data_IF_140618435875
#
_entry.id   IF_140618435875
#
_cell.length_a   1.000
_cell.length_b   1.000
_cell.length_c   1.000
_cell.angle_alpha   90.00
_cell.angle_beta   90.00
_cell.angle_gamma   90.00
#
_symmetry.space_group_name_H-M   'P 1'
#
loop_
_entity.id
_entity.type
_entity.pdbx_description
1 polymer ?
#
# COMPACT_ATOMS: atom_id res chain seq x y z
N UNK A 1 -11.81 12.79 19.90
CA UNK A 1 -11.06 12.24 18.33
C UNK A 1 -10.52 11.03 19.36
N UNK A 2 -10.81 9.96 18.73
CA UNK A 2 -9.90 8.72 18.41
C UNK A 2 -8.65 8.47 17.63
N UNK A 3 -7.65 8.52 17.71
CA UNK A 3 -6.61 8.09 17.07
C UNK A 3 -6.65 6.72 16.69
N UNK A 4 -7.30 6.00 16.03
CA UNK A 4 -6.90 4.41 15.84
C UNK A 4 -7.50 3.76 15.08
N UNK A 5 -6.99 2.71 14.50
CA UNK A 5 -7.55 1.56 13.32
C UNK A 5 -9.46 1.35 12.99
N UNK A 6 -9.89 1.68 14.43
CA UNK A 6 -10.93 0.95 14.35
C UNK A 6 -12.39 2.04 14.77
N UNK A 7 -13.37 2.50 13.72
CA UNK A 7 -14.37 3.89 14.07
C UNK A 7 -15.63 2.32 14.03
N UNK A 8 -16.24 3.05 15.55
CA UNK A 8 -17.43 2.29 16.26
C UNK A 8 -19.03 2.67 15.89
N UNK A 9 -18.42 4.22 14.76
CA UNK A 9 -20.14 4.91 15.12
C UNK A 9 -21.02 3.50 13.73
N UNK A 10 -21.57 3.64 14.87
CA UNK A 10 -23.16 2.80 14.13
C UNK A 10 -23.00 1.43 14.13
N UNK A 11 -22.36 0.53 14.84
CA UNK A 11 -22.75 -0.64 15.04
C UNK A 11 -22.63 -1.76 14.45
N UNK A 12 -21.94 -1.19 12.83
CA UNK A 12 -22.27 -2.72 12.06
C UNK A 12 -20.86 -3.21 12.17
N UNK A 13 -20.45 -4.34 11.67
CA UNK A 13 -19.18 -4.79 11.70
C UNK A 13 -18.30 -4.34 11.11
N UNK A 14 -17.31 -4.53 11.09
CA UNK A 14 -16.15 -4.35 10.74
C UNK A 14 -15.91 -3.37 8.62
N UNK A 15 -16.32 -2.54 8.79
CA UNK A 15 -16.87 -1.92 6.95
C UNK A 15 -15.42 -1.83 7.06
N UNK A 16 -14.29 -2.59 5.90
CA UNK A 16 -13.33 -2.53 4.79
C UNK A 16 -13.39 -1.92 4.06
N UNK A 17 -13.06 -0.35 4.30
CA UNK A 17 -13.37 0.85 3.20
C UNK A 17 -12.35 0.47 1.87
N UNK A 18 -11.27 -0.30 1.80
CA UNK A 18 -10.31 0.58 0.77
C UNK A 18 -9.44 -1.10 0.40
N UNK A 19 -9.55 -1.00 -0.62
CA UNK A 19 -9.18 -2.43 -1.63
C UNK A 19 -7.61 -2.86 -1.38
N UNK A 20 -7.08 -1.79 -1.13
CA UNK A 20 -5.41 -1.44 -1.05
C UNK A 20 -5.26 -1.97 0.78
N UNK A 21 -5.97 -1.80 1.61
CA UNK A 21 -5.42 -1.82 3.06
C UNK A 21 -5.79 -2.93 3.75
N UNK A 22 -6.37 -4.21 2.97
CA UNK A 22 -6.59 -5.34 2.82
C UNK A 22 -5.13 -6.17 2.77
N UNK A 23 -4.59 -5.77 1.91
CA UNK A 23 -3.54 -6.47 1.17
C UNK A 23 -2.49 -6.88 2.67
N UNK A 24 -2.56 -6.15 3.73
CA UNK A 24 -1.62 -6.72 4.73
C UNK A 24 -1.99 -7.64 5.28
N UNK A 25 -3.60 -7.90 5.76
CA UNK A 25 -4.02 -9.03 6.37
C UNK A 25 -4.23 -10.04 5.25
N UNK A 26 -4.18 -9.98 4.49
CA UNK A 26 -4.13 -11.22 3.55
C UNK A 26 -2.41 -11.84 3.62
N UNK A 27 -1.53 -10.35 3.47
CA UNK A 27 -0.06 -11.46 3.22
C UNK A 27 0.40 -12.14 4.37
N UNK A 28 0.28 -11.29 5.60
CA UNK A 28 0.69 -11.78 7.41
C UNK A 28 -0.08 -13.78 6.96
N UNK A 29 -1.32 -13.71 7.08
CA UNK A 29 -2.30 -14.59 6.47
C UNK A 29 -1.78 -15.65 5.88
N UNK A 30 -1.19 -15.06 4.74
CA UNK A 30 -0.01 -16.08 3.63
C UNK A 30 1.15 -16.71 3.84
N UNK A 31 1.60 -15.48 4.68
CA UNK A 31 3.22 -15.72 5.39
C UNK A 31 2.92 -16.90 6.79
N UNK A 32 1.77 -16.75 7.47
CA UNK A 32 1.59 -17.87 8.32
C UNK A 32 1.21 -19.06 7.73
N UNK A 33 0.46 -19.21 7.09
CA UNK A 33 -0.08 -20.37 6.53
C UNK A 33 0.82 -21.19 5.40
N UNK A 34 1.90 -20.87 4.95
CA UNK A 34 3.37 -20.87 4.02
C UNK A 34 4.04 -21.44 5.24
N UNK A 35 4.03 -21.04 6.74
CA UNK A 35 4.73 -21.43 7.78
C UNK A 35 4.40 -22.55 8.36
N UNK A 36 3.02 -22.43 8.45
CA UNK A 36 2.31 -24.10 8.85
C UNK A 36 2.50 -25.22 8.07
N UNK A 37 2.69 -25.07 6.69
CA UNK A 37 2.44 -26.18 5.95
C UNK A 37 3.84 -26.86 5.99
N UNK A 38 3.60 -28.41 6.31
CA UNK A 38 4.30 -29.19 6.48
C UNK A 38 5.70 -29.29 5.39
N UNK A 39 6.40 -29.86 5.18
CA UNK A 39 7.19 -29.95 4.44
C UNK A 39 7.24 -31.36 2.92
N UNK A 40 6.34 -31.87 2.78
CA UNK A 40 6.04 -33.33 1.69
C UNK A 40 5.84 -32.66 0.06
N UNK A 41 6.99 -32.83 -0.32
CA UNK A 41 6.91 -32.80 -1.85
C UNK A 41 8.29 -32.55 -2.18
N UNK A 42 9.06 -32.26 -3.40
CA UNK A 42 10.45 -32.45 -4.57
C UNK A 42 11.23 -31.28 -3.76
N UNK A 43 12.50 -31.69 -3.80
CA UNK A 43 13.31 -30.30 -3.16
C UNK A 43 12.92 -29.01 -3.98
N UNK A 44 12.43 -28.68 -5.32
CA UNK A 44 12.02 -27.85 -5.72
C UNK A 44 10.81 -27.36 -5.77
N UNK A 45 10.27 -27.63 -4.99
CA UNK A 45 8.98 -27.54 -4.51
C UNK A 45 9.15 -27.03 -3.01
N UNK A 46 9.93 -27.68 -2.25
CA UNK A 46 10.26 -27.11 -1.14
C UNK A 46 11.02 -25.83 -1.37
N UNK A 47 12.09 -25.79 -2.10
CA UNK A 47 12.73 -24.19 -2.49
C UNK A 47 11.76 -23.54 -2.71
N UNK A 48 10.85 -23.41 -3.62
CA UNK A 48 9.59 -22.76 -4.46
C UNK A 48 8.64 -21.98 -2.93
N UNK A 49 8.82 -22.98 -1.96
CA UNK A 49 7.74 -22.80 -0.79
C UNK A 49 8.62 -21.71 0.06
N UNK A 50 9.75 -21.99 0.40
CA UNK A 50 10.37 -20.85 1.13
C UNK A 50 10.70 -19.68 0.48
N UNK A 51 11.23 -19.69 -0.87
CA UNK A 51 11.10 -18.57 -1.65
C UNK A 51 9.76 -17.49 -1.45
N UNK A 52 8.33 -18.33 -1.48
CA UNK A 52 7.30 -17.60 -1.58
C UNK A 52 7.09 -17.09 -0.36
N UNK A 53 7.36 -18.16 1.16
CA UNK A 53 7.20 -17.45 2.52
C UNK A 53 7.89 -16.32 2.22
N UNK A 54 9.73 -16.09 2.03
CA UNK A 54 10.55 -15.50 2.05
C UNK A 54 10.04 -13.71 1.93
N UNK A 55 9.42 -13.72 0.42
CA UNK A 55 8.72 -12.55 -0.64
C UNK A 55 7.22 -12.14 0.86
N UNK A 56 6.29 -13.50 0.45
CA UNK A 56 5.31 -12.55 2.06
C UNK A 56 5.73 -12.07 2.99
N UNK A 57 7.12 -12.45 3.62
CA UNK A 57 8.21 -11.69 4.94
C UNK A 57 8.13 -10.32 4.66
N UNK A 58 8.85 -10.49 3.10
CA UNK A 58 9.15 -8.83 2.55
C UNK A 58 8.03 -7.70 2.70
N UNK A 59 7.04 -8.44 1.74
CA UNK A 59 5.76 -7.79 1.82
C UNK A 59 5.78 -7.13 3.00
N UNK A 60 4.95 -7.87 3.90
CA UNK A 60 4.53 -7.61 5.43
C UNK A 60 5.14 -7.15 6.05
N UNK A 61 6.95 -7.14 5.90
CA UNK A 61 7.83 -6.07 6.57
C UNK A 61 7.67 -4.95 5.93
N UNK A 62 7.52 -4.37 4.18
CA UNK A 62 7.40 -3.23 3.99
C UNK A 62 6.00 -2.90 4.51
N UNK A 63 4.72 -3.23 4.24
CA UNK A 63 3.74 -2.67 4.96
C UNK A 63 4.22 -2.28 6.45
N UNK A 64 4.43 -3.34 7.22
CA UNK A 64 4.55 -2.64 8.79
C UNK A 64 5.62 -1.65 9.37
N UNK A 65 6.59 -1.41 8.31
CA UNK A 65 7.63 -0.22 8.42
C UNK A 65 6.76 1.24 7.90
N UNK A 66 6.25 0.62 6.77
CA UNK A 66 5.94 2.17 6.21
C UNK A 66 4.46 2.70 6.85
N UNK A 67 3.89 1.66 7.61
CA UNK A 67 2.68 2.35 8.59
C UNK A 67 3.26 2.86 9.68
N UNK A 68 4.39 2.35 10.47
CA UNK A 68 4.93 3.65 11.50
C UNK A 68 5.81 3.83 11.63
N UNK A 69 6.48 4.19 10.32
CA UNK A 69 7.07 4.87 9.73
C UNK A 69 6.61 6.75 9.55
N UNK A 70 7.16 7.62 9.85
CA UNK A 70 6.36 9.14 9.79
C UNK A 70 6.42 9.63 8.15
N UNK A 71 6.14 10.51 7.57
CA UNK A 71 5.74 10.91 6.31
C UNK A 71 7.36 10.95 6.22
N UNK A 72 8.23 11.86 6.65
CA UNK A 72 9.88 11.33 6.59
C UNK A 72 10.51 10.88 7.14
N UNK A 73 11.48 9.86 6.65
CA UNK A 73 12.11 8.52 6.86
C UNK A 73 13.53 9.00 7.67
N UNK A 74 13.99 8.30 8.65
CA UNK A 74 14.89 8.42 9.02
C UNK A 74 16.05 7.57 7.69
N UNK A 75 17.11 7.82 8.03
CA UNK A 75 17.85 6.82 6.87
C UNK A 75 18.02 5.39 6.83
N UNK A 76 17.80 4.77 8.50
CA UNK A 76 17.59 3.63 8.43
C UNK A 76 16.44 2.95 7.82
N UNK A 77 15.10 3.88 8.38
CA UNK A 77 13.78 3.61 7.85
C UNK A 77 14.28 3.39 6.46
N UNK A 78 14.29 4.12 5.98
CA UNK A 78 14.82 4.35 4.00
C UNK A 78 15.38 3.21 3.56
N UNK A 79 16.33 3.16 4.27
CA UNK A 79 17.35 2.11 3.62
C UNK A 79 16.52 0.26 4.14
N UNK A 80 15.97 0.48 5.33
CA UNK A 80 15.00 -1.25 5.32
C UNK A 80 14.00 -1.14 5.12
N UNK A 81 12.80 -0.07 4.41
CA UNK A 81 11.88 -0.94 3.41
C UNK A 81 12.61 -0.52 1.89
N UNK A 82 13.13 0.03 1.44
CA UNK A 82 13.82 0.24 0.01
C UNK A 82 14.65 -1.60 -0.05
N UNK A 83 15.37 -2.33 1.10
CA UNK A 83 15.79 -3.15 0.79
C UNK A 83 14.70 -4.13 1.03
N UNK A 84 13.57 -4.13 1.28
CA UNK A 84 12.63 -5.01 1.86
C UNK A 84 11.82 -5.12 0.27
N UNK A 85 11.84 -3.91 -0.22
CA UNK A 85 11.08 -3.95 -1.90
C UNK A 85 11.71 -4.44 -2.59
N UNK A 86 13.54 -4.20 -2.59
CA UNK A 86 14.60 -5.27 -3.96
C UNK A 86 14.78 -6.81 -3.17
N UNK A 87 14.57 -6.81 -2.18
CA UNK A 87 14.94 -8.47 -1.70
C UNK A 87 13.30 -8.89 -1.97
N UNK A 88 12.20 -8.49 -2.08
CA UNK A 88 10.99 -9.24 -3.01
C UNK A 88 11.04 -8.97 -4.57
N UNK A 89 11.39 -7.96 -5.06
CA UNK A 89 10.89 -8.11 -6.35
C UNK A 89 12.41 -9.53 -6.74
N UNK A 90 13.75 -9.36 -6.11
CA UNK A 90 14.52 -10.63 -6.44
C UNK A 90 13.90 -11.37 -6.12
N UNK A 91 13.29 -12.02 -5.22
CA UNK A 91 12.91 -12.90 -4.72
C UNK A 91 11.21 -14.00 -5.57
N UNK A 92 10.65 -12.77 -5.84
CA UNK A 92 9.78 -13.17 -6.68
C UNK A 92 10.19 -13.48 -8.53
N UNK A 93 11.50 -12.97 -8.98
CA UNK A 93 11.87 -13.08 -10.15
C UNK A 93 12.17 -14.22 -9.98
N UNK A 94 12.94 -14.97 -8.96
CA UNK A 94 13.43 -16.59 -8.74
C UNK A 94 12.01 -17.08 -8.73
N UNK A 95 11.28 -16.89 -8.34
CA UNK A 95 9.55 -17.78 -7.91
C UNK A 95 9.19 -18.45 -9.32
N UNK A 96 9.21 -16.96 -10.48
CA UNK A 96 8.63 -16.99 -11.88
C UNK A 96 9.53 -18.09 -12.37
N UNK A 97 10.97 -18.34 -12.22
CA UNK A 97 11.53 -18.78 -13.34
C UNK A 97 11.59 -20.49 -12.64
N UNK A 98 11.45 -21.01 -11.16
CA UNK A 98 11.21 -21.99 -10.82
C UNK A 98 9.73 -22.53 -10.82
N UNK A 99 9.12 -21.44 -11.23
CA UNK A 99 7.48 -22.36 -11.90
C UNK A 99 7.79 -22.56 -13.02
N UNK A 100 8.22 -21.64 -14.45
CA UNK A 100 8.44 -21.98 -15.26
C UNK A 100 9.65 -23.47 -15.86
N UNK A 101 10.19 -23.43 -14.73
CA UNK A 101 11.42 -24.67 -14.82
C UNK A 101 10.57 -25.84 -14.69
N UNK A 102 9.23 -26.39 -13.43
CA UNK A 102 8.21 -26.81 -13.67
C UNK A 102 7.40 -27.31 -14.41
N UNK A 103 7.44 -26.58 -15.10
CA UNK A 103 6.29 -26.32 -16.59
C UNK A 103 4.68 -26.18 -15.63
N UNK A 104 4.95 -25.62 -14.79
CA UNK A 104 3.97 -24.89 -14.17
C UNK A 104 3.85 -23.22 -13.88
N UNK A 105 3.64 -22.55 -14.78
CA UNK A 105 3.30 -20.83 -15.17
C UNK A 105 2.88 -20.13 -14.14
N UNK A 106 2.94 -20.59 -12.41
CA UNK A 106 2.19 -20.08 -11.48
C UNK A 106 2.49 -17.97 -11.39
N UNK A 107 3.43 -17.77 -11.28
CA UNK A 107 3.78 -16.50 -10.73
C UNK A 107 4.06 -15.23 -11.92
N UNK A 108 3.28 -14.35 -12.26
CA UNK A 108 3.02 -13.56 -13.35
C UNK A 108 3.93 -11.78 -12.94
N UNK A 109 5.14 -11.73 -14.26
CA UNK A 109 5.63 -10.42 -13.91
C UNK A 109 4.62 -9.73 -14.54
N UNK A 110 4.36 -8.04 -13.54
CA UNK A 110 3.19 -7.46 -14.56
C UNK A 110 4.37 -5.78 -14.22
N UNK A 111 3.72 -4.96 -15.09
CA UNK A 111 4.56 -3.76 -15.22
C UNK A 111 4.29 -3.00 -13.96
N UNK A 112 3.82 -2.81 -12.98
CA UNK A 112 3.19 -2.33 -11.65
C UNK A 112 4.89 -3.04 -10.70
N UNK A 113 5.45 -4.02 -11.03
CA UNK A 113 6.54 -4.34 -10.08
C UNK A 113 7.78 -3.92 -10.74
N UNK A 114 7.79 -3.66 -11.92
CA UNK A 114 8.82 -1.85 -12.44
C UNK A 114 8.61 -0.64 -11.47
N UNK A 115 7.47 -0.05 -11.27
CA UNK A 115 6.71 0.83 -10.18
C UNK A 115 7.05 0.26 -9.08
N UNK A 116 7.15 -0.36 -8.56
CA UNK A 116 7.44 -1.01 -7.03
C UNK A 116 8.90 -0.74 -7.10
N UNK A 117 9.83 -1.18 -7.84
CA UNK A 117 11.31 -1.16 -7.86
C UNK A 117 11.94 0.51 -7.79
N UNK A 118 11.02 1.64 -8.42
CA UNK A 118 11.24 2.82 -8.31
C UNK A 118 10.70 3.42 -7.13
N UNK A 119 9.68 2.83 -6.93
CA UNK A 119 9.19 3.34 -5.55
C UNK A 119 10.40 2.72 -4.22
N UNK A 120 11.03 1.63 -4.24
CA UNK A 120 12.60 1.27 -3.31
C UNK A 120 13.61 2.22 -3.55
N UNK A 121 13.63 2.73 -4.75
CA UNK A 121 14.83 3.77 -5.62
C UNK A 121 14.85 5.04 -4.66
N UNK A 122 13.31 5.49 -5.02
CA UNK A 122 12.73 6.72 -4.55
C UNK A 122 13.05 6.95 -2.61
N UNK A 123 12.28 5.84 -2.30
CA UNK A 123 12.13 6.17 -0.75
C UNK A 123 13.85 6.01 -0.30
N UNK A 124 14.30 5.33 -0.73
CA UNK A 124 16.03 5.64 -0.57
C UNK A 124 16.56 7.05 -1.23
N UNK A 125 16.53 7.54 -1.84
CA UNK A 125 17.23 8.80 -1.88
C UNK A 125 16.37 9.67 -1.46
N UNK A 126 14.72 9.83 -1.35
CA UNK A 126 14.32 11.38 -1.00
C UNK A 126 13.99 10.73 0.79
N UNK A 127 14.04 9.98 1.16
CA UNK A 127 13.52 9.19 2.64
C UNK A 127 12.09 9.47 2.53
N UNK A 128 11.19 9.99 1.41
CA UNK A 128 9.90 10.17 1.75
C UNK A 128 8.85 9.29 1.55
N UNK A 129 8.70 8.65 2.68
CA UNK A 129 7.84 7.34 3.13
C UNK A 129 6.64 7.60 1.55
N UNK A 130 6.47 6.48 1.06
CA UNK A 130 5.84 5.99 -0.16
C UNK A 130 4.42 6.34 0.12
N UNK A 131 3.73 5.68 1.36
CA UNK A 131 2.31 5.67 1.87
C UNK A 131 1.73 7.12 1.60
N UNK A 132 2.72 7.82 1.86
CA UNK A 132 1.76 9.48 2.02
C UNK A 132 2.34 10.15 0.72
N UNK A 133 3.00 9.50 -0.47
CA UNK A 133 2.85 10.33 -1.60
C UNK A 133 3.25 9.16 -3.19
N UNK A 134 3.24 7.84 -2.53
CA UNK A 134 3.07 7.02 -4.13
C UNK A 134 1.50 6.61 -4.17
N UNK A 135 0.79 6.81 -5.40
CA UNK A 135 -0.54 6.39 -5.57
C UNK A 135 -1.79 6.73 -4.82
N UNK A 136 -1.16 6.45 -3.51
CA UNK A 136 -2.35 6.53 -2.30
C UNK A 136 -3.20 8.44 -2.38
N UNK A 137 -2.20 9.41 -3.05
CA UNK A 137 -3.36 10.51 -3.43
C UNK A 137 -4.10 10.47 -4.41
N UNK A 138 -3.79 9.52 -5.02
CA UNK A 138 -4.86 9.66 -6.45
C UNK A 138 -5.99 8.83 -6.03
N UNK A 139 -5.73 7.78 -5.22
CA UNK A 139 -7.22 7.69 -4.51
C UNK A 139 -7.82 8.54 -3.55
N UNK A 140 -7.15 8.93 -2.46
CA UNK A 140 -7.41 10.25 -1.90
C UNK A 140 -8.28 11.12 -2.41
N UNK A 141 -7.40 12.03 -3.15
CA UNK A 141 -7.88 12.92 -4.39
C UNK A 141 -9.49 12.28 -4.80
N UNK A 142 -9.49 11.58 -5.49
CA UNK A 142 -10.35 11.14 -6.09
C UNK A 142 -11.81 10.29 -4.76
N UNK A 143 -11.02 10.30 -3.70
CA UNK A 143 -11.78 9.77 -2.69
C UNK A 143 -12.55 11.01 -2.14
N UNK A 144 -11.79 12.05 -1.64
CA UNK A 144 -12.21 13.68 -1.55
C UNK A 144 -13.33 14.18 -2.45
N UNK A 145 -12.01 14.03 -3.98
CA UNK A 145 -13.75 14.77 -4.77
C UNK A 145 -14.99 14.01 -4.69
N UNK A 146 -15.12 12.19 -4.54
CA UNK A 146 -16.43 11.55 -4.90
C UNK A 146 -17.01 12.26 -3.35
N UNK A 147 -16.65 12.23 -2.63
CA UNK A 147 -16.99 12.59 -1.40
C UNK A 147 -17.70 14.02 -1.41
N UNK A 148 -16.90 15.11 -2.00
CA UNK A 148 -17.71 16.08 -2.22
C UNK A 148 -18.78 16.33 -3.21
N UNK A 149 -18.50 15.14 -4.00
CA UNK A 149 -19.57 15.08 -5.09
C UNK A 149 -20.85 14.68 -4.61
N UNK A 150 -20.76 13.70 -3.93
CA UNK A 150 -22.04 13.18 -2.95
C UNK A 150 -22.67 14.12 -1.86
N UNK A 151 -22.26 14.96 -1.72
CA UNK A 151 -22.64 16.57 -1.02
C UNK A 151 -22.91 17.53 -1.47
N UNK A 152 -22.93 17.74 -2.63
CA UNK A 152 -23.54 18.69 -3.73
C UNK A 152 -24.87 18.72 -3.84
N UNK A 153 -25.43 19.89 -3.60
CA UNK A 153 -26.95 19.85 -4.23
C UNK A 153 -26.71 19.47 -5.85
N UNK A 154 -28.32 18.78 -5.87
CA UNK A 154 -28.76 18.32 -7.13
C UNK A 154 -28.98 19.22 -7.99
N UNK A 155 -29.82 20.34 -7.76
CA UNK A 155 -29.97 21.51 -8.12
C UNK A 155 -29.49 22.75 -8.66
N UNK A 156 -29.00 23.05 -9.53
CA UNK A 156 -28.44 24.38 -10.61
C UNK A 156 -27.21 23.78 -11.14
N UNK A 157 -27.02 24.73 -12.00
CA UNK A 157 -25.72 24.47 -13.12
C UNK A 157 -25.02 22.87 -13.67
N UNK A 158 -24.12 23.06 -14.13
CA UNK A 158 -23.42 21.21 -14.10
C UNK A 158 -22.52 20.57 -12.71
N UNK A 159 -22.54 19.47 -12.97
CA UNK A 159 -21.78 19.06 -11.79
C UNK A 159 -20.03 19.19 -11.83
N UNK A 160 -19.67 19.18 -12.73
CA UNK A 160 -18.63 19.97 -12.91
C UNK A 160 -18.34 21.55 -12.19
N UNK A 161 -19.38 22.08 -12.35
CA UNK A 161 -19.37 23.64 -11.89
C UNK A 161 -19.60 23.55 -10.71
N UNK A 162 -20.14 22.85 -9.97
CA UNK A 162 -20.79 22.55 -8.85
C UNK A 162 -19.45 22.04 -7.90
N UNK A 163 -18.90 21.03 -8.36
CA UNK A 163 -17.74 20.61 -7.71
C UNK A 163 -16.47 21.22 -8.17
N UNK A 164 -16.49 22.36 -8.74
CA UNK A 164 -15.09 23.36 -8.62
C UNK A 164 -15.21 24.43 -7.63
N UNK A 165 -16.54 24.94 -7.99
CA UNK A 165 -17.25 26.26 -7.28
C UNK A 165 -17.20 25.76 -5.17
N UNK A 166 -17.06 24.78 -4.90
CA UNK A 166 -17.21 24.04 -3.44
C UNK A 166 -15.48 23.65 -3.60
N UNK A 167 -14.83 23.28 -4.48
CA UNK A 167 -13.32 23.30 -4.33
C UNK A 167 -12.90 24.43 -3.84
N UNK A 168 -12.77 25.53 -4.69
CA UNK A 168 -12.56 26.79 -4.55
C UNK A 168 -13.08 27.17 -3.52
N UNK A 169 -13.70 27.55 -2.56
CA UNK A 169 -14.67 27.54 -1.35
C UNK A 169 -13.71 27.02 -0.27
N UNK A 170 -13.41 25.44 -0.59
CA UNK A 170 -12.59 25.16 0.60
C UNK A 170 -11.12 25.39 0.40
N UNK A 171 -10.73 25.63 -0.86
CA UNK A 171 -8.89 26.30 -0.60
C UNK A 171 -9.66 28.00 -0.16
N UNK A 172 -10.46 28.58 -0.36
CA UNK A 172 -10.20 29.99 0.16
C UNK A 172 -10.47 29.53 2.20
N UNK A 173 -11.07 28.42 2.94
CA UNK A 173 -11.87 28.85 3.46
C UNK A 173 -10.29 28.06 4.25
N UNK A 174 -9.50 27.02 3.67
CA UNK A 174 -8.31 27.16 4.31
C UNK A 174 -7.17 28.03 4.88
N UNK A 175 -7.09 27.89 5.90
CA UNK A 175 -6.12 29.13 6.54
C UNK A 175 -4.96 28.43 6.58
N UNK A 176 -3.63 28.50 6.05
CA UNK A 176 -2.35 28.16 6.27
C UNK A 176 -2.23 28.04 7.76
N UNK A 177 -1.61 26.58 7.83
CA UNK A 177 -1.42 26.29 9.41
C UNK A 177 0.29 27.13 9.80
N UNK A 178 -0.02 28.08 10.41
CA UNK A 178 1.12 28.84 10.98
C UNK A 178 2.16 27.65 11.53
N UNK A 179 3.62 28.02 10.64
CA UNK A 179 4.33 27.21 11.38
C UNK A 179 4.96 28.07 12.35
N UNK A 180 4.59 27.22 13.68
CA UNK A 180 5.15 27.85 14.96
C UNK A 180 4.31 27.04 15.96
N UNK A 181 3.49 26.19 15.80
CA UNK A 181 2.21 25.66 17.06
C UNK A 181 3.45 24.38 17.44
N UNK A 182 4.46 24.47 18.30
CA UNK A 182 4.96 23.07 18.86
C UNK A 182 4.14 21.91 19.60
#
# INVERSE_FOLDING_TARGET
MPAGLLDLEQGTYPVLKLKAWNGRLMILFLAVALKGLSEPGDDLLRKERRAALAAAECVACIFDRSERAARLLTEQEAESISEAILKFLMIYKQLVKMSVSRNCPRYKIIPKMHALLHVGEDVRETRCNFRHFHCFMDEDYMGQMKELTIKLPKVGGGLEFRLLTRWLLRLGASRPLRAGAK
#
